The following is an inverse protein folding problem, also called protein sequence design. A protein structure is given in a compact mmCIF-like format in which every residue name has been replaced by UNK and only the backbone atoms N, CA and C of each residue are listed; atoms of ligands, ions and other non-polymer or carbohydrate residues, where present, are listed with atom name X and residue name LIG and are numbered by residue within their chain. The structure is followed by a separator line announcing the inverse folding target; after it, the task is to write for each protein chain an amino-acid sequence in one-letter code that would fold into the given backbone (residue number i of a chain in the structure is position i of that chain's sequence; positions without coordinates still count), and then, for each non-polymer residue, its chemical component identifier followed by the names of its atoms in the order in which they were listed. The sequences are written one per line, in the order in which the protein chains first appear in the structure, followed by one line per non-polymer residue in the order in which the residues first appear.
data_IF_919114514445
#
_entry.id   IF_919114514445
#
_cell.length_a   1.000
_cell.length_b   1.000
_cell.length_c   1.000
_cell.angle_alpha   90.00
_cell.angle_beta   90.00
_cell.angle_gamma   90.00
#
_symmetry.space_group_name_H-M   'P 1'
#
loop_
_entity.id
_entity.type
_entity.pdbx_description
1 polymer ?
#
# COMPACT_ATOMS: atom_id res chain seq x y z
N UNK A 1 6.54 5.33 1.06
CA UNK A 1 5.12 4.98 1.19
C UNK A 1 4.41 5.62 0.84
N UNK A 2 3.25 6.30 0.03
CA UNK A 2 2.20 6.80 0.14
C UNK A 2 1.28 6.37 1.09
N UNK A 3 0.57 7.18 1.98
CA UNK A 3 -0.51 6.54 2.53
C UNK A 3 -1.68 5.88 1.45
N UNK A 4 -1.85 4.85 2.16
CA UNK A 4 -3.07 4.03 1.33
C UNK A 4 -4.65 4.55 1.87
N UNK A 5 -4.79 5.24 2.58
CA UNK A 5 -6.28 6.17 2.82
C UNK A 5 -6.35 6.92 2.21
N UNK A 6 -4.87 7.70 1.86
CA UNK A 6 -4.85 9.14 0.73
C UNK A 6 -5.54 8.52 -0.71
N UNK A 7 -4.51 7.31 -1.00
CA UNK A 7 -5.19 7.12 -2.46
C UNK A 7 -6.13 6.43 -2.41
N UNK A 8 -6.74 5.69 -1.67
CA UNK A 8 -8.59 4.92 -1.90
C UNK A 8 -9.40 5.96 -1.68
N UNK A 9 -9.26 7.28 -1.11
CA UNK A 9 -10.22 8.25 -0.70
C UNK A 9 -10.11 9.10 -2.29
N UNK A 10 -8.85 9.16 -2.61
CA UNK A 10 -8.64 10.64 -3.32
C UNK A 10 -7.50 9.69 -4.72
N UNK A 11 -7.64 8.51 -5.11
CA UNK A 11 -6.78 8.01 -6.62
C UNK A 11 -6.73 9.07 -7.72
N UNK A 12 -7.83 9.44 -7.98
CA UNK A 12 -7.64 10.77 -9.33
C UNK A 12 -6.72 11.46 -8.70
N UNK A 13 -6.86 12.22 -7.62
CA UNK A 13 -5.93 13.47 -7.18
C UNK A 13 -4.45 12.90 -7.19
N UNK A 14 -4.29 11.76 -6.90
CA UNK A 14 -2.90 11.15 -6.25
C UNK A 14 -2.46 10.61 -8.15
N UNK A 15 -3.26 10.15 -8.97
CA UNK A 15 -2.76 9.91 -10.16
C UNK A 15 -2.17 11.52 -10.97
N UNK A 16 -3.22 12.28 -10.69
CA UNK A 16 -3.02 13.46 -11.56
C UNK A 16 -1.53 14.22 -10.96
N UNK A 17 -1.54 14.31 -9.30
CA UNK A 17 0.00 14.53 -8.86
C UNK A 17 0.99 13.48 -9.75
N UNK A 18 1.02 12.52 -9.74
CA UNK A 18 2.09 11.55 -10.19
C UNK A 18 2.18 11.34 -11.43
N UNK A 19 1.49 12.02 -12.34
CA UNK A 19 1.69 12.11 -13.78
C UNK A 19 2.27 13.73 -14.19
N UNK A 20 2.54 14.63 -13.08
CA UNK A 20 3.64 15.62 -12.87
C UNK A 20 4.84 15.64 -13.10
N UNK A 21 4.94 13.73 -12.87
CA UNK A 21 6.64 13.58 -12.40
C UNK A 21 7.13 12.70 -13.95
N UNK A 22 5.87 12.65 -14.88
CA UNK A 22 6.40 12.10 -16.28
C UNK A 22 6.57 10.35 -15.83
N UNK A 23 5.66 9.81 -16.88
CA UNK A 23 5.29 8.42 -16.77
C UNK A 23 4.15 8.13 -16.41
N UNK A 24 3.50 6.75 -17.01
CA UNK A 24 2.17 6.19 -16.47
C UNK A 24 2.12 4.86 -15.11
N UNK A 25 1.80 5.36 -14.38
CA UNK A 25 1.40 5.01 -12.81
C UNK A 25 0.83 3.58 -12.46
N UNK A 26 0.98 2.72 -12.97
CA UNK A 26 -0.29 1.78 -13.54
C UNK A 26 -0.37 0.61 -11.89
N UNK A 27 0.54 0.77 -10.95
CA UNK A 27 0.50 0.05 -9.96
C UNK A 27 -0.37 0.96 -8.93
N UNK A 28 -0.97 1.87 -8.96
CA UNK A 28 -1.76 2.85 -8.24
C UNK A 28 -3.33 2.45 -8.70
N UNK A 29 -3.85 2.44 -10.35
CA UNK A 29 -4.81 1.24 -10.48
C UNK A 29 -4.77 0.33 -9.88
N UNK A 30 -3.86 -0.95 -10.11
CA UNK A 30 -3.36 -2.02 -9.91
C UNK A 30 -3.38 -2.67 -8.20
N UNK A 31 -3.44 -1.05 -7.21
CA UNK A 31 -3.57 -1.45 -5.88
C UNK A 31 -5.07 -1.21 -4.99
N UNK A 32 -5.78 -0.78 -6.00
CA UNK A 32 -7.21 -0.98 -5.86
C UNK A 32 -7.95 -1.66 -5.47
N UNK A 33 -7.85 -2.77 -6.20
CA UNK A 33 -8.43 -4.17 -6.23
C UNK A 33 -8.02 -4.96 -4.52
N UNK A 34 -6.53 -5.90 -5.01
CA UNK A 34 -6.04 -6.09 -3.70
C UNK A 34 -6.49 -5.03 -2.24
N UNK A 35 -6.31 -3.87 -2.03
CA UNK A 35 -6.48 -3.24 -1.19
C UNK A 35 -8.44 -3.33 -1.01
N UNK A 36 -9.75 -3.48 -1.91
CA UNK A 36 -10.41 -3.52 -1.87
C UNK A 36 -11.00 -5.45 -0.77
N UNK A 37 -9.85 -5.82 -1.42
CA UNK A 37 -10.05 -7.35 -1.44
C UNK A 37 -9.55 -7.62 0.15
N UNK A 38 -8.63 -7.11 0.65
CA UNK A 38 -8.07 -7.23 1.23
C UNK A 38 -8.95 -6.74 2.82
N UNK A 39 -10.11 -5.39 2.53
CA UNK A 39 -10.48 -4.89 3.61
C UNK A 39 -11.53 -5.67 3.76
N UNK A 40 -12.52 -6.38 2.76
CA UNK A 40 -14.17 -7.12 2.69
C UNK A 40 -13.47 -8.20 3.48
N UNK A 41 -12.66 -8.87 3.11
CA UNK A 41 -11.53 -10.28 3.63
C UNK A 41 -11.85 -10.10 4.99
N UNK A 42 -11.27 -9.11 5.72
CA UNK A 42 -10.87 -8.45 7.31
C UNK A 42 -12.77 -8.43 7.62
N UNK A 43 -13.39 -8.02 7.28
CA UNK A 43 -13.81 -7.52 7.92
C UNK A 43 -15.17 -8.62 7.73
N UNK A 44 -15.02 -9.88 7.05
CA UNK A 44 -15.74 -11.07 6.63
C UNK A 44 -14.92 -12.09 7.94
N UNK A 45 -13.53 -11.64 8.18
CA UNK A 45 -13.48 -12.61 9.50
C UNK A 45 -12.96 -12.21 10.44
N UNK A 46 -13.70 -11.02 10.66
CA UNK A 46 -14.46 -10.27 11.73
C UNK A 46 -15.55 -10.88 12.09
N UNK A 47 -16.79 -11.29 10.77
CA UNK A 47 -18.00 -11.34 11.40
C UNK A 47 -18.06 -13.07 11.73
N UNK A 48 -17.10 -13.90 10.77
CA UNK A 48 -16.58 -15.22 11.47
C UNK A 48 -16.60 -15.34 12.29
N UNK A 49 -15.16 -14.86 13.17
CA UNK A 49 -14.73 -14.80 14.05
C UNK A 49 -15.67 -14.74 15.64
N UNK A 50 -16.98 -13.26 15.31
CA UNK A 50 -18.01 -12.96 15.87
C UNK A 50 -18.96 -14.04 16.34
N UNK A 51 -19.44 -14.74 15.02
CA UNK A 51 -20.56 -15.78 14.77
C UNK A 51 -19.74 -17.15 15.87
N UNK A 52 -18.64 -17.80 15.52
CA UNK A 52 -17.76 -18.93 16.10
C UNK A 52 -17.74 -18.15 17.45
N UNK A 53 -18.01 -16.94 18.11
CA UNK A 53 -17.69 -16.85 19.25
C UNK A 53 -19.27 -16.70 19.93
N UNK A 54 -20.48 -16.47 19.15
CA UNK A 54 -21.67 -16.85 19.59
C UNK A 54 -21.87 -18.30 20.04
N UNK A 55 -21.87 -19.23 18.83
CA UNK A 55 -22.02 -20.64 18.41
C UNK A 55 -21.36 -21.00 19.69
N UNK A 56 -19.80 -21.22 20.05
CA UNK A 56 -19.10 -21.57 20.99
C UNK A 56 -19.82 -22.04 21.70
N UNK A 57 -20.10 -20.25 22.69
CA UNK A 57 -20.67 -20.42 23.99
C UNK A 57 -22.26 -21.06 23.57
N UNK A 58 -22.84 -20.95 22.96
CA UNK A 58 -24.28 -21.63 23.19
C UNK A 58 -24.00 -23.53 23.11
N UNK A 59 -23.08 -23.87 22.34
CA UNK A 59 -22.68 -25.27 22.53
C UNK A 59 -22.04 -25.81 24.38
N UNK A 60 -21.30 -24.59 24.68
CA UNK A 60 -21.09 -24.65 26.28
C UNK A 60 -22.32 -24.68 27.47
N UNK A 61 -23.15 -24.34 26.70
CA UNK A 61 -24.67 -24.00 27.89
C UNK A 61 -25.57 -25.49 27.14
N UNK A 62 -25.69 -25.78 25.59
CA UNK A 62 -26.38 -26.90 25.46
C UNK A 62 -25.77 -28.17 26.18
N UNK A 63 -24.17 -28.51 26.61
CA UNK A 63 -23.38 -29.58 27.47
C UNK A 63 -23.57 -29.45 28.83
N UNK A 64 -23.59 -28.50 29.21
CA UNK A 64 -23.97 -27.78 30.39
C UNK A 64 -25.52 -28.19 30.82
N UNK A 65 -26.37 -28.13 29.92
CA UNK A 65 -27.85 -28.57 30.43
C UNK A 65 -28.30 -30.33 29.89
N UNK A 66 -26.88 -31.06 29.58
CA UNK A 66 -26.95 -32.05 29.00
C UNK A 66 -27.79 -32.54 27.34
N UNK A 67 -27.76 -31.40 26.72
CA UNK A 67 -28.87 -31.20 25.57
C UNK A 67 -27.97 -31.60 24.36
N UNK A 68 -28.28 -31.99 23.03
CA UNK A 68 -27.55 -32.33 22.17
C UNK A 68 -26.73 -31.32 21.30
N UNK A 69 -25.44 -31.23 21.17
CA UNK A 69 -24.88 -29.79 20.56
C UNK A 69 -24.03 -30.28 19.13
N UNK A 70 -24.29 -31.59 18.52
CA UNK A 70 -23.34 -31.89 17.55
C UNK A 70 -23.50 -31.38 16.54
N UNK A 71 -24.34 -30.98 15.87
CA UNK A 71 -24.76 -29.51 14.81
C UNK A 71 -24.25 -28.41 14.87
N UNK A 72 -23.70 -27.70 16.09
CA UNK A 72 -23.10 -27.04 16.57
C UNK A 72 -22.14 -26.90 16.62
N UNK A 73 -21.36 -28.16 16.78
CA UNK A 73 -19.91 -28.44 16.88
C UNK A 73 -19.34 -28.78 15.24
N UNK A 74 -20.10 -29.07 14.21
CA UNK A 74 -19.68 -28.82 13.70
C UNK A 74 -19.73 -27.59 12.55
N UNK A 75 -20.75 -26.88 12.82
CA UNK A 75 -21.01 -25.44 12.10
C UNK A 75 -19.87 -24.69 12.92
N UNK A 76 -19.29 -24.77 14.05
CA UNK A 76 -18.17 -24.32 14.63
C UNK A 76 -16.71 -24.78 13.72
N UNK A 77 -16.77 -25.71 13.15
CA UNK A 77 -15.44 -26.46 12.89
C UNK A 77 -15.66 -26.30 11.21
N UNK A 78 -16.33 -26.33 10.68
CA UNK A 78 -16.82 -25.25 9.56
C UNK A 78 -16.41 -23.59 8.97
N UNK A 79 -16.55 -23.09 10.59
CA UNK A 79 -16.63 -21.80 10.70
C UNK A 79 -14.60 -21.40 11.05
N UNK A 80 -14.49 -22.16 11.88
CA UNK A 80 -12.84 -22.49 11.59
C UNK A 80 -11.83 -22.56 10.51
N UNK A 81 -12.21 -23.60 9.47
CA UNK A 81 -11.99 -23.50 8.56
C UNK A 81 -11.92 -22.65 7.41
N UNK A 82 -13.01 -21.98 7.25
CA UNK A 82 -13.27 -20.68 6.75
C UNK A 82 -12.62 -19.25 7.40
N UNK A 83 -12.21 -19.27 8.63
CA UNK A 83 -11.92 -17.92 8.87
C UNK A 83 -10.09 -18.14 8.54
N UNK A 84 -9.98 -19.81 8.67
CA UNK A 84 -7.82 -20.06 8.38
C UNK A 84 -7.74 -20.02 6.99
N UNK A 85 -8.79 -19.95 6.28
CA UNK A 85 -8.90 -19.71 4.57
C UNK A 85 -8.36 -18.31 4.18
N UNK A 86 -9.77 -17.20 4.94
CA UNK A 86 -9.56 -15.92 4.55
C UNK A 86 -8.24 -15.31 5.10
N UNK A 87 -7.89 -15.66 6.23
CA UNK A 87 -7.06 -15.25 6.95
C UNK A 87 -5.45 -15.60 5.95
N UNK A 88 -5.16 -16.54 5.66
CA UNK A 88 -4.43 -16.80 4.75
C UNK A 88 -4.51 -15.67 3.48
N UNK A 89 -5.81 -15.85 2.94
CA UNK A 89 -6.16 -14.84 1.69
C UNK A 89 -5.32 -14.12 1.96
N UNK A 90 -5.85 -12.87 3.08
CA UNK A 90 -5.66 -11.66 3.83
C UNK A 90 -4.47 -11.60 3.66
N UNK A 91 -3.45 -12.51 3.98
CA UNK A 91 -1.78 -12.50 4.46
C UNK A 91 -1.51 -11.84 2.86
N UNK A 92 -2.20 -12.95 2.30
CA UNK A 92 -1.37 -12.71 0.60
C UNK A 92 -1.74 -11.76 -0.26
N UNK A 93 -3.17 -11.12 0.44
CA UNK A 93 -3.01 -9.47 -0.68
C UNK A 93 -2.32 -8.69 0.21
N UNK A 94 -2.42 -8.82 1.39
CA UNK A 94 -1.68 -7.90 2.39
C UNK A 94 -0.37 -7.67 1.70
N UNK A 95 0.71 -8.36 1.42
CA UNK A 95 2.22 -9.00 0.76
C UNK A 95 1.55 -8.14 -0.73
N UNK A 96 0.98 -8.47 -1.01
CA UNK A 96 0.41 -7.55 -2.73
C UNK A 96 0.67 -6.16 -2.55
N UNK A 97 -0.21 -6.08 -2.06
CA UNK A 97 -0.74 -4.47 -1.88
C UNK A 97 0.49 -3.49 -0.77
N UNK A 98 1.68 -4.47 -0.21
CA UNK A 98 2.88 -3.59 0.11
C UNK A 98 3.53 -3.92 -0.72
N UNK A 99 3.63 -4.47 -1.91
CA UNK A 99 4.93 -4.63 -2.61
C UNK A 99 3.81 -3.90 -3.89
N UNK A 100 2.74 -3.82 -4.47
CA UNK A 100 2.56 -2.02 -5.40
C UNK A 100 3.23 -1.02 -4.29
N UNK A 101 2.64 -1.06 -3.09
CA UNK A 101 2.47 0.74 -2.53
C UNK A 101 4.53 0.82 -2.30
N UNK A 102 5.24 0.24 -2.35
CA UNK A 102 6.74 0.60 -2.77
C UNK A 102 6.80 0.66 -4.07
N UNK A 103 6.32 0.13 -5.17
CA UNK A 103 6.60 1.06 -6.40
C UNK A 103 5.92 2.05 -6.95
N UNK A 104 4.88 2.72 -5.56
CA UNK A 104 4.46 4.39 -6.26
C UNK A 104 5.30 4.78 -5.66
N UNK A 105 6.00 6.09 -6.52
CA UNK A 105 7.05 7.02 -5.71
C UNK A 105 6.34 8.12 -5.13
N UNK A 106 7.00 8.68 -4.13
CA UNK A 106 6.24 10.02 -3.90
C UNK A 106 5.11 11.17 -4.79
N UNK A 107 4.41 11.51 -4.69
CA UNK A 107 3.62 12.68 -5.21
C UNK A 107 4.75 14.05 -5.13
N UNK A 108 4.54 14.53 -5.76
CA UNK A 108 5.13 16.51 -6.13
C UNK A 108 4.34 17.64 -5.32
N UNK A 109 4.57 17.96 -4.87
CA UNK A 109 4.10 19.20 -4.20
C UNK A 109 3.52 20.11 -4.83
N UNK A 110 2.85 20.95 -4.82
CA UNK A 110 2.10 22.36 -5.76
C UNK A 110 2.79 22.93 -6.19
N UNK A 111 4.07 23.50 -5.49
CA UNK A 111 5.12 24.30 -5.46
C UNK A 111 6.46 24.04 -6.60
N UNK A 112 6.63 22.66 -6.55
CA UNK A 112 7.61 22.55 -7.65
C UNK A 112 7.17 22.27 -9.05
N UNK A 113 8.14 22.86 -9.96
CA UNK A 113 7.60 23.12 -11.28
C UNK A 113 7.42 21.78 -11.96
N UNK A 114 6.45 22.15 -13.17
CA UNK A 114 6.80 21.04 -13.92
C UNK A 114 7.58 20.80 -14.95
N UNK A 115 8.16 19.39 -15.34
CA UNK A 115 8.93 18.75 -15.97
C UNK A 115 9.06 18.20 -16.61
N UNK A 116 9.54 17.34 -17.63
CA UNK A 116 9.87 16.55 -18.39
C UNK A 116 11.36 15.90 -18.10
N UNK A 117 12.01 15.99 -17.51
CA UNK A 117 13.93 15.78 -17.54
C UNK A 117 14.00 16.81 -17.06
N UNK A 118 15.45 17.51 -16.28
CA UNK A 118 16.45 18.15 -16.07
C UNK A 118 16.22 19.32 -16.96
N UNK A 119 16.46 19.70 -17.92
CA UNK A 119 16.34 20.64 -18.84
C UNK A 119 14.76 22.00 -18.50
N UNK A 120 14.33 21.17 -17.40
CA UNK A 120 12.99 22.33 -16.98
C UNK A 120 13.39 22.89 -15.30
N UNK A 121 14.91 22.50 -14.81
CA UNK A 121 14.81 22.77 -13.50
C UNK A 121 15.18 24.15 -13.72
N UNK A 122 14.54 24.92 -12.46
CA UNK A 122 14.75 26.15 -12.60
C UNK A 122 16.12 26.64 -11.45
N UNK A 123 16.82 27.35 -12.36
CA UNK A 123 18.17 28.09 -10.90
C UNK A 123 17.28 28.71 -9.66
N UNK A 124 17.55 28.01 -8.50
CA UNK A 124 16.99 29.33 -7.28
C UNK A 124 17.57 30.36 -6.87
N UNK A 125 19.29 30.25 -6.54
CA UNK A 125 20.14 30.74 -6.44
C UNK A 125 21.22 30.71 -6.75
N UNK A 126 22.42 31.05 -7.03
CA UNK A 126 24.09 30.96 -7.66
C UNK A 126 24.70 31.96 -6.44
N UNK A 127 25.95 31.61 -5.86
CA UNK A 127 26.60 31.83 -5.03
C UNK A 127 27.99 32.37 -5.47
N UNK A 128 28.48 33.25 -5.34
CA UNK A 128 30.52 33.72 -5.52
C UNK A 128 30.36 33.56 -6.73
N UNK A 129 31.38 33.78 -7.16
CA UNK A 129 32.31 33.94 -9.49
C UNK A 129 33.06 33.12 -9.28
N UNK A 130 32.71 32.39 -11.01
CA UNK A 130 33.08 31.57 -11.55
C UNK A 130 34.96 32.00 -11.66
N UNK A 131 35.99 31.18 -11.62
CA UNK A 131 37.14 32.15 -11.47
C UNK A 131 37.79 32.51 -13.20
N UNK A 132 38.04 33.61 -13.66
CA UNK A 132 38.55 34.12 -14.68
C UNK A 132 39.58 32.60 -14.85
N UNK A 133 40.04 31.89 -15.94
CA UNK A 133 41.09 31.13 -16.20
C UNK A 133 41.96 31.28 -17.17
N UNK A 134 43.03 32.58 -17.11
CA UNK A 134 44.09 32.69 -17.84
C UNK A 134 44.53 31.47 -18.94
N UNK A 135 44.22 30.41 -18.48
CA UNK A 135 44.89 28.77 -18.87
C UNK A 135 43.96 28.03 -19.32
N UNK A 136 44.19 27.06 -19.91
CA UNK A 136 43.08 25.94 -20.55
C UNK A 136 43.35 25.43 -19.15
N UNK A 137 41.77 25.22 -18.50
CA UNK A 137 41.63 24.14 -17.22
C UNK A 137 41.60 22.78 -17.89
N UNK A 138 42.37 22.15 -17.09
CA UNK A 138 42.63 20.58 -16.83
C UNK A 138 41.11 19.74 -16.04
N UNK A 139 41.00 18.83 -16.61
CA UNK A 139 39.95 18.55 -16.01
C UNK A 139 40.52 17.40 -14.44
N UNK A 140 39.78 17.19 -13.37
CA UNK A 140 40.64 16.52 -11.93
C UNK A 140 41.05 15.62 -12.24
N UNK A 141 40.66 14.68 -13.30
CA UNK A 141 41.53 13.50 -13.30
C UNK A 141 43.11 14.11 -14.04
N UNK A 142 43.13 14.50 -14.88
CA UNK A 142 44.79 15.03 -15.98
C UNK A 142 45.34 16.24 -15.19
N UNK A 143 44.60 16.15 -13.73
CA UNK A 143 45.50 17.55 -12.89
C UNK A 143 45.81 15.88 -11.48
N UNK A 144 45.35 14.63 -11.08
CA UNK A 144 45.62 13.53 -10.45
C UNK A 144 46.79 12.90 -11.19
N UNK A 145 46.50 12.78 -12.81
CA UNK A 145 47.45 11.51 -13.24
C UNK A 145 49.47 12.80 -13.03
#
# INVERSE_FOLDING_TARGET
MLDLKTIRENPEAVKTRLKRRGGEFNELDELLKPEEDRRLGQQESETLKNKKKKLSAEVGQLKQKGEEAAHLMEEVKIINTSIKELDDRIQALEQQVQEKLLGIPNTPEDSIPDGADESANIMVRDWGTKPDLSFKPKNHVELGE
#
